data_IF_459802187566
#
_entry.id   IF_459802187566
#
_cell.length_a   1.000
_cell.length_b   1.000
_cell.length_c   1.000
_cell.angle_alpha   90.00
_cell.angle_beta   90.00
_cell.angle_gamma   90.00
#
_symmetry.space_group_name_H-M   'P 1'
#
loop_
_entity.id
_entity.type
_entity.pdbx_description
1 polymer ?
#
# COMPACT_ATOMS: atom_id res chain seq x y z
N UNK A 1 6.31 -63.12 39.47
CA UNK A 1 6.89 -61.61 39.16
C UNK A 1 7.45 -61.29 37.60
N UNK A 2 8.33 -62.18 37.01
CA UNK A 2 8.75 -61.93 35.54
C UNK A 2 8.08 -61.48 34.54
N UNK A 3 6.85 -62.08 34.55
CA UNK A 3 5.82 -61.96 33.31
C UNK A 3 5.31 -61.23 33.28
N UNK A 4 4.82 -60.03 34.36
CA UNK A 4 4.04 -59.13 34.34
C UNK A 4 4.67 -57.94 34.08
N UNK A 5 6.00 -57.57 34.55
CA UNK A 5 6.94 -56.39 33.96
C UNK A 5 7.46 -56.82 32.80
N UNK A 6 7.58 -57.75 32.27
CA UNK A 6 7.77 -58.00 30.76
C UNK A 6 6.02 -57.85 29.80
N UNK A 7 4.96 -57.63 30.16
CA UNK A 7 3.69 -57.24 30.04
C UNK A 7 3.79 -56.05 30.40
N UNK A 8 3.81 -54.91 30.96
CA UNK A 8 4.27 -53.82 31.41
C UNK A 8 4.95 -52.89 30.49
N UNK A 9 6.31 -53.38 30.39
CA UNK A 9 7.43 -52.88 29.19
C UNK A 9 7.15 -52.97 27.67
N UNK A 10 5.94 -54.09 27.43
CA UNK A 10 5.30 -54.09 26.12
C UNK A 10 3.76 -53.28 25.77
N UNK A 11 3.11 -53.28 26.74
CA UNK A 11 2.02 -52.09 26.78
C UNK A 11 2.63 -50.77 26.73
N UNK A 12 3.50 -50.08 27.34
CA UNK A 12 4.47 -48.98 27.54
C UNK A 12 5.06 -48.27 25.97
N UNK A 13 5.20 -49.50 25.26
CA UNK A 13 6.17 -49.51 23.81
C UNK A 13 4.86 -49.28 22.84
N UNK A 14 4.04 -49.99 22.86
CA UNK A 14 2.68 -50.03 22.34
C UNK A 14 1.84 -48.41 22.52
N UNK A 15 1.75 -48.18 23.63
CA UNK A 15 1.09 -46.42 24.08
C UNK A 15 1.85 -45.75 23.43
N UNK A 16 3.49 -46.03 23.73
CA UNK A 16 4.88 -45.04 22.53
C UNK A 16 4.53 -44.96 21.21
N UNK A 17 4.10 -46.43 20.71
CA UNK A 17 4.55 -45.93 19.06
C UNK A 17 2.65 -45.44 18.94
N UNK A 18 1.30 -45.73 19.45
CA UNK A 18 0.39 -44.89 18.93
C UNK A 18 0.15 -43.36 19.26
N UNK A 19 1.19 -43.00 20.52
CA UNK A 19 1.55 -41.69 20.61
C UNK A 19 1.92 -40.63 19.60
N UNK A 20 3.16 -41.76 19.46
CA UNK A 20 3.73 -41.18 17.86
C UNK A 20 3.34 -41.11 16.76
N UNK A 21 2.29 -42.31 16.34
CA UNK A 21 1.48 -42.41 15.51
C UNK A 21 0.32 -41.24 15.38
N UNK A 22 -0.32 -40.87 16.58
CA UNK A 22 -1.01 -39.45 16.37
C UNK A 22 -0.25 -38.37 16.32
N UNK A 23 0.66 -38.33 16.59
CA UNK A 23 1.66 -36.71 16.38
C UNK A 23 2.06 -36.80 15.16
N UNK A 24 2.10 -37.95 14.39
CA UNK A 24 2.68 -37.65 12.80
C UNK A 24 1.06 -38.01 12.26
N UNK A 25 0.42 -38.29 12.78
CA UNK A 25 -1.46 -37.88 11.99
C UNK A 25 -1.44 -36.27 11.91
N UNK A 26 -1.41 -35.99 12.97
CA UNK A 26 -1.81 -34.41 13.26
C UNK A 26 -0.69 -33.65 12.68
N UNK A 27 0.75 -33.88 12.88
CA UNK A 27 1.34 -32.91 11.81
C UNK A 27 1.02 -33.28 10.11
N UNK A 28 0.39 -34.05 9.77
CA UNK A 28 0.55 -34.31 8.10
C UNK A 28 -0.74 -33.73 7.88
N UNK A 29 -1.65 -33.70 9.15
CA UNK A 29 -2.69 -32.98 8.19
C UNK A 29 -3.25 -31.46 8.76
N UNK A 30 -2.03 -30.96 9.48
CA UNK A 30 -1.83 -29.48 9.61
C UNK A 30 -0.64 -28.69 8.45
N UNK A 31 0.01 -29.79 7.80
CA UNK A 31 0.92 -29.49 6.24
C UNK A 31 -0.19 -29.44 4.99
N UNK A 32 -1.58 -30.07 5.38
CA UNK A 32 -2.15 -30.27 4.20
C UNK A 32 -3.10 -28.98 4.03
N UNK A 33 -3.58 -28.32 5.27
CA UNK A 33 -4.51 -27.54 5.74
C UNK A 33 -3.75 -25.86 5.71
N UNK A 34 -2.34 -26.51 5.42
CA UNK A 34 -1.55 -24.94 5.84
C UNK A 34 -1.20 -24.72 4.40
N UNK A 35 -0.97 -25.48 3.28
CA UNK A 35 -0.82 -25.61 1.74
C UNK A 35 -2.43 -25.14 1.15
N UNK A 36 -3.50 -26.05 1.69
CA UNK A 36 -4.51 -25.09 1.09
C UNK A 36 -4.67 -23.71 1.25
N UNK A 37 -4.22 -23.26 2.46
CA UNK A 37 -4.64 -21.78 2.89
C UNK A 37 -4.02 -20.93 1.76
N UNK A 38 -2.37 -21.32 1.63
CA UNK A 38 -1.42 -20.74 0.73
C UNK A 38 -1.56 -20.91 -0.54
N UNK A 39 -2.77 -21.53 -0.84
CA UNK A 39 -3.26 -21.59 -2.65
C UNK A 39 -4.08 -20.47 -2.56
N UNK A 40 -5.29 -20.85 -1.50
CA UNK A 40 -5.73 -20.24 -1.23
C UNK A 40 -5.88 -18.20 -1.15
N UNK A 41 -5.00 -18.11 -0.37
CA UNK A 41 -4.40 -16.84 -0.22
C UNK A 41 -3.55 -16.08 -1.58
N UNK A 42 -2.69 -17.38 -2.84
CA UNK A 42 -2.17 -16.47 -3.71
C UNK A 42 -3.24 -16.19 -4.44
N UNK A 43 -4.31 -17.11 -4.71
CA UNK A 43 -5.39 -16.51 -5.68
C UNK A 43 -6.33 -15.54 -5.37
N UNK A 44 -6.63 -15.06 -4.23
CA UNK A 44 -7.40 -13.85 -3.96
C UNK A 44 -6.22 -12.70 -3.36
N UNK A 45 -4.77 -12.79 -3.32
CA UNK A 45 -3.91 -11.76 -3.43
C UNK A 45 -4.13 -10.69 -3.94
N UNK A 46 -4.80 -10.83 -5.37
CA UNK A 46 -4.73 -9.35 -6.24
C UNK A 46 -6.14 -9.22 -6.28
N UNK A 47 -7.06 -9.80 -6.00
CA UNK A 47 -8.67 -8.65 -6.18
C UNK A 47 -9.19 -8.67 -4.45
N UNK A 48 -8.44 -9.24 -3.66
CA UNK A 48 -9.13 -9.23 -2.43
C UNK A 48 -7.99 -9.46 -0.97
N UNK A 49 -6.80 -8.92 -1.27
CA UNK A 49 -6.01 -9.22 -0.26
C UNK A 49 -5.82 -8.81 0.99
N UNK A 50 -7.13 -8.49 1.86
CA UNK A 50 -7.46 -8.30 3.06
C UNK A 50 -8.45 -10.18 3.65
N UNK A 51 -8.96 -10.73 2.18
CA UNK A 51 -9.45 -11.69 2.48
C UNK A 51 -8.12 -13.23 2.19
N UNK A 52 -7.13 -12.36 1.17
CA UNK A 52 -6.17 -13.23 1.40
C UNK A 52 -5.17 -13.05 3.18
N UNK A 53 -4.86 -12.22 3.59
CA UNK A 53 -4.90 -12.11 4.82
C UNK A 53 -5.23 -12.58 5.65
N UNK A 54 -6.92 -12.80 5.78
CA UNK A 54 -7.26 -13.64 6.49
C UNK A 54 -6.91 -14.82 6.79
N UNK A 55 -7.14 -15.44 5.59
CA UNK A 55 -6.72 -16.89 5.01
C UNK A 55 -5.24 -17.25 5.69
N UNK A 56 -4.21 -16.20 5.70
CA UNK A 56 -2.98 -16.60 6.40
C UNK A 56 -2.54 -16.52 7.39
N UNK A 57 -3.50 -15.36 8.31
CA UNK A 57 -3.91 -15.69 9.72
C UNK A 57 -4.28 -16.36 10.56
N UNK A 58 -5.31 -17.21 9.73
CA UNK A 58 -5.42 -18.53 10.13
C UNK A 58 -4.87 -19.51 10.16
N UNK A 59 -3.25 -19.82 9.63
CA UNK A 59 -2.74 -20.83 9.29
C UNK A 59 -2.40 -20.90 11.09
N UNK A 60 -3.05 -21.89 11.70
CA UNK A 60 -2.17 -23.07 13.20
C UNK A 60 -0.77 -22.84 12.58
N UNK A 61 0.33 -22.48 13.86
CA UNK A 61 1.50 -22.64 14.14
C UNK A 61 2.49 -22.64 13.06
N UNK A 62 2.40 -21.16 12.34
CA UNK A 62 3.52 -20.93 11.06
C UNK A 62 4.87 -21.29 11.29
N UNK A 63 5.08 -21.42 12.62
CA UNK A 63 6.47 -21.81 13.07
C UNK A 63 6.71 -22.96 12.52
N UNK A 64 5.77 -23.96 12.55
CA UNK A 64 6.17 -25.25 12.13
C UNK A 64 6.23 -25.23 10.72
N UNK A 65 6.31 -24.33 9.83
CA UNK A 65 6.07 -24.42 8.16
C UNK A 65 7.87 -24.55 8.21
N UNK A 66 8.10 -25.26 7.11
CA UNK A 66 9.38 -25.42 6.61
C UNK A 66 9.61 -25.25 5.29
N UNK A 67 11.33 -25.14 4.26
CA UNK A 67 11.56 -25.01 3.11
C UNK A 67 10.42 -23.75 2.44
N UNK A 68 9.84 -24.60 0.98
CA UNK A 68 8.79 -24.15 0.38
C UNK A 68 7.73 -23.56 1.29
N UNK A 69 7.01 -23.95 1.75
CA UNK A 69 5.94 -23.61 2.25
C UNK A 69 6.40 -22.48 3.61
N UNK A 70 7.28 -22.16 4.63
CA UNK A 70 7.76 -21.36 5.18
C UNK A 70 8.08 -20.08 4.27
N UNK A 71 8.47 -20.19 3.11
CA UNK A 71 8.88 -18.77 2.29
C UNK A 71 8.18 -18.14 0.98
N UNK A 72 6.87 -19.58 1.24
CA UNK A 72 5.25 -19.50 0.35
C UNK A 72 4.53 -18.07 1.14
N UNK A 73 4.85 -18.97 2.78
CA UNK A 73 4.02 -17.57 3.80
C UNK A 73 4.43 -16.47 3.43
N UNK A 74 5.98 -16.38 3.97
CA UNK A 74 6.16 -15.25 4.16
C UNK A 74 6.38 -14.18 3.39
N UNK A 75 6.47 -14.79 2.03
CA UNK A 75 5.67 -13.94 0.79
C UNK A 75 4.69 -13.22 0.82
N UNK A 76 3.85 -14.65 0.58
CA UNK A 76 2.41 -14.08 0.70
C UNK A 76 1.48 -13.18 1.54
N UNK A 77 2.15 -13.54 3.24
CA UNK A 77 1.62 -12.76 4.16
C UNK A 77 2.43 -11.24 4.10
N UNK A 78 3.61 -11.28 3.87
CA UNK A 78 4.18 -9.52 3.33
C UNK A 78 3.56 -8.93 2.24
N UNK A 79 2.94 -9.70 1.33
CA UNK A 79 2.29 -8.86 0.23
C UNK A 79 0.72 -8.86 0.95
N UNK A 80 -0.07 -9.47 1.68
CA UNK A 80 -1.04 -9.47 1.45
C UNK A 80 -0.87 -8.10 3.12
N UNK A 81 -0.11 -8.24 3.77
CA UNK A 81 0.08 -6.87 4.85
C UNK A 81 0.63 -5.47 3.99
N UNK A 82 1.04 -5.19 2.76
CA UNK A 82 1.86 -4.48 2.16
C UNK A 82 0.44 -3.59 1.25
N UNK A 83 -0.40 -4.85 0.16
CA UNK A 83 -1.28 -4.47 0.14
C UNK A 83 -2.95 -3.97 0.49
N UNK A 84 -2.62 -4.15 2.05
CA UNK A 84 -3.90 -4.26 3.13
C UNK A 84 -3.20 -2.64 3.64
N UNK A 85 -2.55 -1.89 3.45
CA UNK A 85 -1.66 -0.44 3.79
C UNK A 85 -1.13 -1.34 5.53
N UNK A 86 -0.80 -1.90 5.90
CA UNK A 86 -0.71 -2.55 7.20
C UNK A 86 1.30 -2.10 7.46
N UNK A 87 1.40 -1.07 8.10
CA UNK A 87 3.03 -0.62 8.64
C UNK A 87 3.72 -2.27 8.66
N UNK A 88 5.14 -2.14 8.11
CA UNK A 88 5.82 -2.90 8.47
C UNK A 88 6.76 -2.32 9.53
N UNK A 89 7.19 -3.10 10.62
CA UNK A 89 8.00 -2.81 12.00
C UNK A 89 9.48 -3.73 11.87
N UNK A 90 9.22 -4.66 10.70
CA UNK A 90 10.76 -5.71 10.86
C UNK A 90 10.70 -6.42 9.04
N UNK A 91 11.93 -6.70 8.59
CA UNK A 91 12.24 -7.49 7.45
C UNK A 91 12.57 -9.05 7.61
N UNK A 92 12.32 -9.16 9.02
CA UNK A 92 12.60 -10.55 9.07
C UNK A 92 12.18 -11.62 8.55
N UNK A 93 10.70 -11.51 8.66
CA UNK A 93 9.69 -12.72 8.13
C UNK A 93 10.36 -12.42 6.41
N UNK A 94 10.32 -11.57 5.46
CA UNK A 94 10.29 -11.28 4.19
C UNK A 94 11.53 -11.71 4.11
N UNK A 95 12.61 -11.69 4.66
CA UNK A 95 14.16 -12.44 4.17
C UNK A 95 13.99 -13.93 4.07
N UNK A 96 13.08 -14.87 4.84
CA UNK A 96 12.85 -16.10 4.61
C UNK A 96 12.66 -16.31 2.99
N UNK A 97 11.89 -15.73 2.54
CA UNK A 97 11.92 -15.43 0.90
C UNK A 97 12.56 -15.51 0.55
N UNK A 98 13.19 -14.05 0.56
CA UNK A 98 14.14 -13.43 -0.38
C UNK A 98 15.45 -14.59 -0.05
N UNK A 99 15.44 -15.24 0.53
CA UNK A 99 17.05 -16.19 0.91
C UNK A 99 16.50 -17.82 0.50
N UNK A 100 15.09 -17.86 0.23
CA UNK A 100 14.86 -19.02 -0.18
C UNK A 100 15.21 -19.24 -1.65
N UNK A 101 14.10 -17.95 -2.34
CA UNK A 101 14.07 -18.16 -3.76
C UNK A 101 15.25 -17.66 -4.39
N UNK A 102 16.19 -16.96 -3.78
CA UNK A 102 17.57 -16.96 -4.72
C UNK A 102 17.58 -17.33 -5.96
N UNK A 103 17.88 -18.76 -6.55
CA UNK A 103 18.48 -19.28 -7.56
C UNK A 103 17.44 -20.43 -7.64
N UNK A 104 16.06 -20.36 -6.91
CA UNK A 104 15.28 -21.30 -7.52
C UNK A 104 14.06 -21.13 -8.25
N UNK A 105 13.39 -19.93 -8.29
CA UNK A 105 12.50 -19.09 -8.89
C UNK A 105 12.42 -17.58 -8.80
N UNK A 106 12.47 -17.11 -10.24
CA UNK A 106 12.57 -15.92 -10.36
C UNK A 106 11.59 -14.56 -10.36
N UNK A 107 10.15 -15.67 -10.48
CA UNK A 107 9.30 -14.58 -10.14
C UNK A 107 9.18 -14.48 -8.65
N UNK A 108 9.20 -15.53 -7.96
CA UNK A 108 8.83 -15.25 -6.34
C UNK A 108 10.18 -14.59 -5.92
N UNK A 109 11.21 -14.79 -6.47
CA UNK A 109 12.74 -13.75 -6.13
C UNK A 109 12.38 -12.09 -6.07
N UNK A 110 12.23 -12.00 -7.55
CA UNK A 110 11.57 -10.84 -8.01
C UNK A 110 10.47 -10.31 -6.67
N UNK A 111 9.17 -11.09 -6.90
CA UNK A 111 8.36 -10.69 -6.12
C UNK A 111 8.78 -10.57 -4.07
N UNK A 112 9.76 -11.06 -3.54
CA UNK A 112 10.14 -11.24 -2.81
C UNK A 112 11.20 -9.96 -2.35
N UNK A 113 11.60 -9.50 -3.46
CA UNK A 113 12.38 -8.76 -3.76
C UNK A 113 11.92 -7.00 -3.10
N UNK A 114 10.59 -6.67 -4.26
CA UNK A 114 9.85 -5.98 -3.96
C UNK A 114 9.04 -5.58 -2.98
N UNK A 115 8.64 -6.77 -1.84
CA UNK A 115 7.53 -6.59 -0.88
C UNK A 115 8.45 -6.25 0.28
N UNK A 116 10.08 -6.47 -0.11
CA UNK A 116 11.40 -6.59 0.84
C UNK A 116 11.51 -4.73 0.94
N UNK A 117 11.89 -4.18 0.03
CA UNK A 117 11.93 -2.45 -0.59
C UNK A 117 10.52 -1.89 0.15
N UNK A 118 9.48 -2.50 -0.14
CA UNK A 118 8.63 -2.34 0.91
C UNK A 118 8.24 -1.94 2.01
N UNK A 119 8.65 -3.09 2.95
CA UNK A 119 9.05 -3.19 4.16
C UNK A 119 10.05 -2.17 4.45
N UNK A 120 11.04 -2.05 3.78
CA UNK A 120 12.29 -1.15 4.21
C UNK A 120 11.84 -0.12 4.32
N UNK A 121 11.51 0.76 3.19
CA UNK A 121 10.98 1.59 3.02
C UNK A 121 9.76 2.34 4.30
N UNK A 122 8.91 1.32 4.71
CA UNK A 122 8.36 1.95 5.66
C UNK A 122 8.84 1.49 7.11
N UNK A 123 10.20 0.90 6.97
CA UNK A 123 10.95 1.20 8.35
C UNK A 123 11.91 2.61 8.13
N UNK A 124 11.63 3.50 7.23
CA UNK A 124 12.44 4.65 7.18
C UNK A 124 13.99 3.89 6.04
N UNK A 125 13.76 3.09 6.02
CA UNK A 125 15.25 2.46 5.70
C UNK A 125 15.46 3.19 4.09
N UNK A 126 15.55 4.07 3.95
CA UNK A 126 15.44 4.31 2.29
C UNK A 126 16.11 4.08 1.24
N UNK A 127 17.70 3.93 1.95
CA UNK A 127 18.88 4.02 1.27
C UNK A 127 18.84 2.29 0.64
N UNK A 128 18.45 1.51 2.06
CA UNK A 128 18.68 -0.02 1.76
C UNK A 128 17.45 -0.77 0.63
N UNK A 129 16.42 0.15 1.02
CA UNK A 129 14.99 -0.05 0.11
C UNK A 129 15.30 0.31 -1.85
N UNK A 130 16.06 2.04 -1.97
CA UNK A 130 16.55 1.60 -2.72
C UNK A 130 17.48 0.99 -3.61
N UNK A 131 18.22 0.25 -3.09
CA UNK A 131 19.25 -1.14 -3.47
C UNK A 131 18.48 -2.00 -3.66
N UNK A 132 17.69 -2.61 -2.73
CA UNK A 132 16.85 -3.70 -3.03
C UNK A 132 15.75 -3.67 -4.15
N UNK A 133 14.76 -2.41 -4.30
CA UNK A 133 14.10 -2.06 -5.48
C UNK A 133 14.93 -2.05 -6.71
N UNK A 134 16.27 -1.73 -7.15
CA UNK A 134 17.47 -1.81 -8.02
C UNK A 134 17.91 -3.27 -8.13
N UNK A 135 17.90 -4.22 -7.50
CA UNK A 135 18.06 -5.03 -7.49
C UNK A 135 16.38 -5.97 -8.18
N UNK A 136 15.79 -5.90 -7.76
CA UNK A 136 14.54 -6.50 -8.31
C UNK A 136 13.99 -5.97 -10.00
N UNK A 137 14.48 -4.51 -9.92
CA UNK A 137 14.45 -4.33 -11.22
C UNK A 137 15.30 -4.99 -12.02
N UNK A 138 16.56 -5.55 -11.89
CA UNK A 138 17.64 -5.70 -12.81
C UNK A 138 16.97 -7.88 -13.24
N UNK A 139 15.92 -7.64 -12.57
CA UNK A 139 15.18 -9.03 -12.87
C UNK A 139 13.50 -8.90 -13.87
N UNK A 140 13.65 -7.50 -13.78
CA UNK A 140 12.30 -7.06 -14.67
C UNK A 140 12.36 -8.08 -16.23
N UNK A 141 13.89 -7.96 -16.95
CA UNK A 141 13.56 -8.81 -18.45
C UNK A 141 13.06 -10.12 -18.04
N UNK A 142 13.07 -11.03 -17.12
CA UNK A 142 12.98 -12.58 -16.96
C UNK A 142 12.12 -12.60 -16.36
N UNK A 143 10.91 -11.82 -16.03
CA UNK A 143 9.36 -11.98 -14.99
C UNK A 143 8.15 -12.16 -16.22
N UNK A 144 6.85 -11.92 -16.17
CA UNK A 144 5.96 -12.15 -16.64
C UNK A 144 4.80 -11.06 -16.55
N UNK A 145 4.95 -11.40 -14.85
CA UNK A 145 4.09 -10.53 -14.06
C UNK A 145 4.04 -8.89 -14.31
N UNK A 146 3.40 -8.54 -15.40
CA UNK A 146 3.64 -7.12 -15.04
C UNK A 146 3.15 -6.00 -13.97
N UNK A 147 2.30 -6.50 -12.94
CA UNK A 147 2.20 -6.12 -11.70
C UNK A 147 2.77 -5.95 -10.86
N UNK A 148 4.10 -6.94 -10.87
CA UNK A 148 5.48 -6.58 -10.45
C UNK A 148 5.88 -5.56 -10.78
N UNK A 149 6.39 -5.79 -11.97
CA UNK A 149 7.03 -4.52 -12.61
C UNK A 149 6.44 -3.31 -13.00
N UNK A 150 5.32 -2.76 -11.85
CA UNK A 150 4.65 -1.97 -12.36
C UNK A 150 4.80 -1.59 -10.76
N UNK A 151 4.45 -2.46 -9.93
CA UNK A 151 5.32 -1.88 -8.76
C UNK A 151 6.50 -1.99 -8.27
N UNK A 152 7.48 -2.07 -9.29
CA UNK A 152 8.67 -2.17 -8.50
C UNK A 152 9.43 -0.02 -8.85
N UNK A 153 8.56 0.24 -10.50
CA UNK A 153 8.88 1.09 -11.12
C UNK A 153 8.30 2.26 -10.07
N UNK A 154 6.63 2.09 -9.44
CA UNK A 154 6.49 3.08 -8.62
C UNK A 154 7.41 2.55 -7.31
N UNK A 155 7.89 1.83 -6.49
CA UNK A 155 8.95 1.74 -5.44
C UNK A 155 9.61 2.79 -5.72
N UNK A 156 10.90 2.98 -7.08
CA UNK A 156 11.80 3.82 -7.31
C UNK A 156 11.48 4.86 -7.73
N UNK A 157 9.96 4.94 -8.01
CA UNK A 157 9.58 6.54 -8.28
C UNK A 157 9.57 7.23 -6.84
N UNK A 158 9.09 6.53 -6.35
CA UNK A 158 8.52 7.37 -4.52
C UNK A 158 9.37 7.54 -4.07
N UNK A 159 10.62 6.70 -3.82
CA UNK A 159 12.05 6.78 -3.22
C UNK A 159 13.32 7.89 -3.97
N UNK A 160 13.00 8.41 -5.17
CA UNK A 160 13.62 8.99 -6.16
C UNK A 160 12.73 10.68 -5.69
N UNK A 161 11.64 10.27 -5.50
CA UNK A 161 10.77 11.93 -5.31
C UNK A 161 11.29 11.96 -3.52
N UNK A 162 11.35 11.05 -2.73
CA UNK A 162 11.65 11.64 -0.93
C UNK A 162 13.05 12.04 -1.60
N UNK A 163 13.76 11.52 -1.76
CA UNK A 163 15.74 11.66 -2.40
C UNK A 163 15.70 13.06 -3.38
N UNK A 164 14.97 14.01 -3.37
CA UNK A 164 14.51 15.19 -4.77
C UNK A 164 15.18 14.76 -6.04
N UNK A 165 15.42 13.25 -6.60
CA UNK A 165 15.61 13.16 -7.49
C UNK A 165 14.40 13.17 -8.27
N UNK A 166 14.02 14.29 -8.58
CA UNK A 166 12.74 14.64 -9.72
C UNK A 166 12.99 13.85 -11.02
N UNK A 167 13.94 14.01 -11.54
CA UNK A 167 14.32 13.69 -12.30
C UNK A 167 14.16 12.00 -13.38
N UNK A 168 14.63 11.18 -12.32
CA UNK A 168 14.59 10.00 -12.26
C UNK A 168 13.16 9.42 -11.85
N UNK A 169 12.66 10.11 -10.85
CA UNK A 169 11.34 9.75 -10.06
C UNK A 169 10.29 9.95 -11.67
N UNK A 170 10.03 10.65 -12.24
CA UNK A 170 9.52 10.75 -13.48
C UNK A 170 9.33 10.01 -14.36
N UNK A 171 11.04 9.93 -15.15
CA UNK A 171 11.01 8.30 -15.07
C UNK A 171 10.72 7.12 -15.29
N UNK A 172 10.91 6.93 -13.89
CA UNK A 172 10.32 5.70 -13.24
C UNK A 172 8.77 5.50 -12.89
N UNK A 173 8.06 6.91 -12.67
CA UNK A 173 6.89 7.10 -12.86
C UNK A 173 6.08 6.81 -14.27
N UNK A 174 7.14 7.43 -15.23
CA UNK A 174 6.67 6.70 -16.69
C UNK A 174 6.82 5.75 -17.09
N UNK A 175 7.73 5.05 -16.47
CA UNK A 175 7.87 3.62 -17.26
C UNK A 175 6.67 2.95 -16.86
N UNK A 176 6.31 3.45 -15.25
CA UNK A 176 5.04 2.91 -14.72
C UNK A 176 3.80 2.53 -15.26
N UNK A 177 3.36 3.92 -15.94
CA UNK A 177 2.53 4.33 -16.79
C UNK A 177 2.03 3.39 -17.93
N UNK A 178 3.39 3.37 -18.39
CA UNK A 178 3.86 2.83 -20.06
C UNK A 178 3.82 0.70 -19.77
N UNK A 179 3.97 0.16 -18.29
CA UNK A 179 3.53 -0.97 -18.57
C UNK A 179 2.18 -1.21 -18.52
N UNK A 180 1.68 -2.42 -19.55
CA UNK A 180 0.30 -3.08 -20.19
C UNK A 180 0.44 -3.38 -19.10
N UNK A 181 -0.88 -3.50 -18.44
CA UNK A 181 -1.51 -4.18 -17.63
C UNK A 181 -2.97 -4.23 -17.60
N UNK A 182 -3.48 -5.13 -18.02
CA UNK A 182 -5.14 -5.52 -18.06
C UNK A 182 -5.42 -6.16 -16.56
N UNK A 183 -6.32 -6.16 -15.79
CA UNK A 183 -7.69 -5.52 -15.44
C UNK A 183 -7.81 -4.22 -14.89
N UNK A 184 -8.69 -3.59 -14.54
CA UNK A 184 -9.49 -2.34 -13.56
C UNK A 184 -8.56 -2.20 -12.01
N UNK A 185 -8.56 -3.24 -11.86
CA UNK A 185 -7.53 -3.14 -10.24
C UNK A 185 -6.27 -2.15 -10.60
N UNK A 186 -5.53 -2.47 -11.54
CA UNK A 186 -4.10 -1.33 -11.94
C UNK A 186 -4.95 -0.13 -12.22
N UNK A 187 -5.69 0.22 -12.40
CA UNK A 187 -6.32 1.79 -12.82
C UNK A 187 -6.09 2.65 -11.41
N UNK A 188 -5.86 1.91 -10.51
CA UNK A 188 -5.40 3.20 -9.01
C UNK A 188 -3.95 3.36 -9.27
N UNK A 189 -3.35 2.59 -9.92
CA UNK A 189 -1.96 2.34 -9.72
C UNK A 189 -1.41 3.37 -10.84
N UNK A 190 -2.01 3.35 -11.66
CA UNK A 190 -2.03 4.14 -13.25
C UNK A 190 -2.58 5.57 -12.66
N UNK A 191 -3.13 5.94 -12.04
CA UNK A 191 -4.12 7.41 -11.33
C UNK A 191 -2.75 8.16 -10.44
N UNK A 192 -2.21 7.09 -9.61
CA UNK A 192 -1.38 7.50 -8.41
C UNK A 192 -0.54 7.89 -9.33
N UNK A 193 0.73 6.92 -10.34
CA UNK A 193 1.80 7.56 -11.22
C UNK A 193 1.39 8.32 -11.60
N UNK A 194 0.31 9.03 -12.51
CA UNK A 194 0.47 10.10 -13.37
C UNK A 194 0.03 11.19 -12.16
N UNK A 195 -0.84 11.07 -11.11
CA UNK A 195 -1.09 12.10 -9.92
C UNK A 195 0.28 12.65 -9.93
N UNK A 196 1.41 11.33 -9.20
CA UNK A 196 2.82 11.72 -8.96
C UNK A 196 3.74 12.73 -10.43
N UNK A 197 3.69 12.31 -11.11
CA UNK A 197 3.59 12.90 -12.63
C UNK A 197 3.46 14.19 -12.74
N UNK A 198 1.83 14.58 -12.39
CA UNK A 198 1.50 15.96 -12.31
C UNK A 198 1.88 16.87 -11.32
N UNK A 199 2.11 16.15 -9.91
CA UNK A 199 2.88 16.99 -8.90
C UNK A 199 4.45 17.22 -9.01
N UNK A 200 4.78 16.23 -9.07
CA UNK A 200 6.29 16.21 -9.57
C UNK A 200 6.95 17.62 -11.16
N UNK A 201 5.81 17.58 -11.35
CA UNK A 201 6.06 18.33 -12.92
C UNK A 201 6.03 19.82 -12.26
N UNK A 202 4.71 20.04 -12.03
CA UNK A 202 4.08 21.28 -11.07
C UNK A 202 5.56 21.80 -10.02
N UNK A 203 5.96 20.70 -9.36
CA UNK A 203 6.94 21.65 -8.36
C UNK A 203 8.59 21.49 -9.01
N UNK A 204 8.72 21.29 -9.92
CA UNK A 204 10.04 21.47 -11.07
C UNK A 204 9.71 22.17 -11.86
N UNK A 205 8.67 23.24 -11.90
CA UNK A 205 8.14 24.31 -12.23
C UNK A 205 8.07 24.07 -14.52
N UNK A 206 7.50 23.03 -14.59
CA UNK A 206 6.97 22.46 -15.85
C UNK A 206 5.18 22.27 -15.17
N UNK A 207 4.67 23.42 -15.97
CA UNK A 207 3.37 23.69 -15.93
C UNK A 207 2.70 22.78 -16.83
N UNK A 208 3.49 22.98 -18.36
CA UNK A 208 2.81 22.07 -19.59
C UNK A 208 2.51 20.74 -19.20
N UNK A 209 3.35 20.18 -18.89
CA UNK A 209 3.10 18.79 -17.99
C UNK A 209 2.45 18.17 -16.99
N UNK A 210 2.38 19.00 -15.81
CA UNK A 210 1.56 19.20 -14.92
C UNK A 210 0.10 19.54 -15.26
N UNK A 211 -0.49 20.37 -16.24
CA UNK A 211 -1.71 20.34 -16.93
C UNK A 211 -2.04 19.05 -17.99
N UNK A 212 -1.31 18.66 -18.41
CA UNK A 212 -1.03 17.20 -19.01
C UNK A 212 -1.65 16.36 -19.00
N UNK A 213 -0.60 16.10 -17.13
CA UNK A 213 -1.13 15.17 -16.83
C UNK A 213 -2.18 14.92 -15.78
N UNK A 214 -2.67 16.43 -15.18
CA UNK A 214 -4.12 16.51 -14.38
C UNK A 214 -5.24 16.27 -15.40
N UNK A 215 -5.07 16.60 -17.15
CA UNK A 215 -5.98 16.60 -17.95
C UNK A 215 -6.25 15.20 -18.12
N UNK A 216 -5.24 14.42 -18.18
CA UNK A 216 -5.32 13.14 -18.26
C UNK A 216 -5.92 12.25 -17.16
N UNK A 217 -5.67 12.62 -15.82
CA UNK A 217 -6.44 12.45 -15.03
C UNK A 217 -8.01 12.69 -14.72
N UNK A 218 -8.56 13.97 -15.42
CA UNK A 218 -9.64 14.17 -15.36
C UNK A 218 -10.44 13.47 -16.74
N UNK A 219 -10.02 13.27 -17.36
CA UNK A 219 -10.28 11.78 -18.32
C UNK A 219 -10.72 10.33 -18.06
N UNK A 220 -9.87 10.21 -16.56
CA UNK A 220 -9.60 9.63 -16.38
C UNK A 220 -10.79 9.11 -14.82
N UNK A 221 -11.46 10.02 -14.73
CA UNK A 221 -12.42 10.23 -13.31
C UNK A 221 -13.82 9.87 -13.85
N UNK A 222 -14.67 9.30 -14.86
CA UNK A 222 -15.35 8.07 -15.12
C UNK A 222 -15.13 6.75 -15.03
N UNK A 223 -14.07 6.21 -15.23
CA UNK A 223 -13.47 4.68 -15.38
C UNK A 223 -12.97 4.32 -13.97
N UNK A 224 -12.58 5.38 -12.73
CA UNK A 224 -12.44 4.97 -11.78
C UNK A 224 -13.73 5.00 -10.35
N UNK A 225 -13.47 4.53 -8.92
CA UNK A 225 -14.64 4.41 -7.89
C UNK A 225 -14.65 6.07 -7.17
N UNK A 226 -15.35 5.90 -6.53
CA UNK A 226 -15.30 7.16 -6.14
C UNK A 226 -14.10 7.80 -4.93
N UNK A 227 -13.72 6.68 -4.40
CA UNK A 227 -12.30 7.16 -3.87
C UNK A 227 -11.31 7.89 -4.28
N UNK A 228 -10.73 7.09 -6.01
CA UNK A 228 -10.16 7.69 -6.69
C UNK A 228 -10.19 9.13 -7.33
N UNK A 229 -11.85 8.92 -7.54
CA UNK A 229 -12.40 10.17 -8.07
C UNK A 229 -12.36 11.37 -6.97
N UNK A 230 -12.82 11.32 -5.70
CA UNK A 230 -12.21 12.38 -4.59
C UNK A 230 -10.61 12.40 -4.73
N UNK A 231 -9.65 11.76 -4.90
CA UNK A 231 -8.52 12.40 -4.85
C UNK A 231 -7.73 12.67 -6.11
N UNK A 232 -8.58 12.81 -7.24
CA UNK A 232 -8.00 13.33 -8.32
C UNK A 232 -8.61 14.94 -8.10
N UNK A 233 -9.77 14.71 -7.98
CA UNK A 233 -10.62 16.10 -7.52
C UNK A 233 -10.02 17.39 -6.62
N UNK A 234 -9.66 16.50 -5.14
CA UNK A 234 -8.94 16.69 -4.34
C UNK A 234 -7.42 17.84 -5.23
N UNK A 235 -6.63 16.97 -5.38
CA UNK A 235 -5.58 16.90 -6.17
C UNK A 235 -5.55 18.07 -6.83
N UNK A 236 -6.47 17.89 -7.94
CA UNK A 236 -6.69 18.66 -8.93
C UNK A 236 -6.97 20.59 -8.27
N UNK A 237 -7.30 20.04 -7.61
CA UNK A 237 -8.31 21.92 -6.58
C UNK A 237 -6.79 22.02 -5.77
N UNK A 238 -6.05 21.45 -5.20
CA UNK A 238 -4.51 21.57 -4.84
C UNK A 238 -3.69 22.90 -5.71
N UNK A 239 -3.90 21.81 -6.99
CA UNK A 239 -2.96 22.54 -7.80
C UNK A 239 -3.64 23.87 -8.50
N UNK A 240 -4.79 23.88 -8.72
CA UNK A 240 -5.59 25.22 -9.09
C UNK A 240 -5.19 26.47 -8.19
N UNK A 241 -5.86 26.15 -6.94
CA UNK A 241 -5.12 26.94 -5.76
C UNK A 241 -4.10 27.93 -5.85
N UNK A 242 -3.08 26.49 -5.98
CA UNK A 242 -1.42 27.55 -5.89
C UNK A 242 -1.36 27.82 -7.30
N UNK A 243 -1.94 27.98 -8.56
CA UNK A 243 -2.24 28.61 -9.70
C UNK A 243 -2.79 29.71 -8.96
N UNK A 244 -3.37 30.08 -8.31
CA UNK A 244 -4.62 31.42 -8.14
C UNK A 244 -6.38 31.04 -8.90
N UNK A 245 -6.47 30.08 -9.76
CA UNK A 245 -7.50 29.89 -9.73
C UNK A 245 -8.54 29.53 -9.22
N UNK A 246 -8.83 30.28 -8.38
CA UNK A 246 -9.37 30.32 -7.28
C UNK A 246 -11.06 29.71 -7.69
N UNK A 247 -11.91 30.44 -8.52
CA UNK A 247 -12.87 29.38 -8.94
C UNK A 247 -13.08 28.04 -9.24
N UNK A 248 -12.09 27.73 -9.95
CA UNK A 248 -11.86 26.41 -10.58
C UNK A 248 -11.36 25.76 -9.25
N UNK A 249 -10.35 26.19 -8.34
CA UNK A 249 -9.75 25.50 -7.72
C UNK A 249 -11.47 25.14 -6.33
N UNK A 250 -12.35 26.13 -6.18
CA UNK A 250 -13.43 25.67 -5.34
C UNK A 250 -14.19 24.39 -6.24
N UNK A 251 -14.16 24.92 -7.20
CA UNK A 251 -15.10 24.09 -7.80
C UNK A 251 -15.02 22.22 -7.55
N UNK A 252 -13.27 22.02 -7.97
CA UNK A 252 -12.86 20.77 -7.49
C UNK A 252 -12.78 20.71 -6.35
N UNK A 253 -12.52 21.36 -5.48
CA UNK A 253 -12.56 21.20 -4.06
C UNK A 253 -14.00 20.33 -3.37
N UNK A 254 -15.11 21.45 -4.06
CA UNK A 254 -16.55 20.61 -3.49
C UNK A 254 -16.82 19.09 -4.47
N UNK A 255 -16.24 19.34 -5.23
CA UNK A 255 -16.78 17.85 -5.71
C UNK A 255 -15.57 16.87 -5.65
N UNK A 256 -14.59 17.23 -4.50
CA UNK A 256 -13.47 15.95 -3.58
C UNK A 256 -14.84 15.79 -2.21
N UNK A 257 -15.79 16.98 -1.79
CA UNK A 257 -15.97 16.95 -0.68
C UNK A 257 -17.46 15.92 -0.80
N UNK A 258 -17.71 15.75 -1.67
CA UNK A 258 -19.31 15.64 -2.58
C UNK A 258 -19.52 14.10 -2.25
N UNK A 259 -18.23 13.11 -2.29
CA UNK A 259 -18.08 11.56 -1.62
C UNK A 259 -16.73 11.66 -0.48
N UNK A 260 -16.26 12.35 -0.39
CA UNK A 260 -15.39 12.44 0.52
C UNK A 260 -15.36 11.82 2.01
N UNK A 261 -14.59 10.89 2.94
CA UNK A 261 -14.81 10.67 4.26
C UNK A 261 -13.53 10.50 4.37
N UNK A 262 -13.87 10.90 6.03
CA UNK A 262 -12.43 10.75 6.99
C UNK A 262 -11.77 11.59 6.66
N UNK A 263 -10.33 11.30 6.76
CA UNK A 263 -9.09 12.45 6.82
C UNK A 263 -9.58 12.98 4.92
N UNK A 264 -9.70 12.37 3.74
CA UNK A 264 -9.94 13.46 2.81
C UNK A 264 -11.06 14.44 2.77
N UNK A 265 -11.88 14.46 4.01
CA UNK A 265 -13.20 15.22 3.90
C UNK A 265 -12.69 16.50 4.47
N UNK A 266 -11.82 16.23 5.61
CA UNK A 266 -11.36 17.27 6.59
C UNK A 266 -10.46 18.03 5.45
N UNK A 267 -9.67 17.25 5.24
CA UNK A 267 -7.95 18.00 4.10
C UNK A 267 -9.06 19.18 2.89
N UNK A 268 -10.08 18.04 2.23
CA UNK A 268 -10.57 19.35 1.96
C UNK A 268 -11.70 20.33 2.20
N UNK A 269 -12.13 20.37 3.21
CA UNK A 269 -12.57 21.20 4.39
C UNK A 269 -11.38 22.42 4.60
N UNK A 270 -10.71 22.22 4.62
CA UNK A 270 -9.60 23.39 4.99
C UNK A 270 -9.07 23.52 4.14
N UNK A 271 -8.53 23.17 2.68
CA UNK A 271 -8.47 23.57 1.51
C UNK A 271 -9.12 24.65 1.40
N UNK A 272 -10.64 24.36 1.21
CA UNK A 272 -12.00 25.37 0.93
C UNK A 272 -12.16 26.14 1.70
N UNK A 273 -11.96 26.08 3.18
CA UNK A 273 -11.71 27.39 4.33
C UNK A 273 -10.43 28.06 3.68
N UNK A 274 -9.22 28.26 3.12
CA UNK A 274 -8.24 28.46 3.01
C UNK A 274 -8.54 29.35 1.73
N UNK A 275 -9.24 29.34 0.68
CA UNK A 275 -9.85 29.88 -0.90
C UNK A 275 -11.29 30.80 0.21
N UNK A 276 -11.95 30.25 0.81
CA UNK A 276 -12.48 31.36 1.18
C UNK A 276 -11.87 33.10 1.52
N UNK A 277 -10.86 32.58 2.96
CA UNK A 277 -10.12 33.57 3.40
C UNK A 277 -9.38 34.20 2.48
N UNK A 278 -8.76 33.31 1.21
CA UNK A 278 -7.85 34.30 0.25
C UNK A 278 -8.81 34.83 -0.51
N UNK A 279 -10.03 34.75 -0.61
CA UNK A 279 -11.26 35.65 -1.43
C UNK A 279 -12.35 36.44 -0.32
N UNK A 280 -11.52 36.36 0.16
CA UNK A 280 -12.62 37.35 1.37
C UNK A 280 -14.07 37.15 1.94
N UNK A 281 -13.97 35.51 2.20
CA UNK A 281 -15.44 34.79 2.25
C UNK A 281 -15.44 34.58 3.76
N UNK A 282 -15.26 35.66 4.76
CA UNK A 282 -14.76 35.67 6.04
C UNK A 282 -16.01 34.67 7.05
N UNK A 283 -17.49 34.81 6.70
CA UNK A 283 -18.43 34.18 7.12
C UNK A 283 -18.50 32.77 6.97
N UNK A 284 -18.34 32.54 5.17
CA UNK A 284 -18.13 30.98 4.68
C UNK A 284 -16.77 30.19 5.84
N UNK A 285 -15.57 30.88 6.05
CA UNK A 285 -14.39 30.64 6.40
C UNK A 285 -15.15 29.91 7.74
N UNK A 286 -15.96 30.61 9.16
CA UNK A 286 -16.23 30.78 10.12
C UNK A 286 -17.61 29.41 10.21
N UNK A 287 -18.27 29.59 9.15
CA UNK A 287 -19.12 28.45 9.21
C UNK A 287 -18.76 27.16 9.03
N UNK A 288 -17.34 26.87 7.90
CA UNK A 288 -16.93 25.93 7.74
C UNK A 288 -16.48 25.19 8.73
N UNK A 289 -15.17 26.17 9.60
CA UNK A 289 -14.53 25.58 10.34
C UNK A 289 -15.79 25.60 11.67
N UNK A 290 -17.04 26.00 12.07
CA UNK A 290 -17.62 25.70 12.96
C UNK A 290 -18.34 24.10 12.79
N UNK A 291 -18.60 23.67 11.40
CA UNK A 291 -19.41 22.52 11.28
C UNK A 291 -18.25 21.23 11.13
N UNK A 292 -16.93 21.40 10.53
CA UNK A 292 -15.48 20.57 10.91
C UNK A 292 -15.28 20.59 12.56
N UNK A 293 -15.45 21.31 13.32
CA UNK A 293 -15.61 21.29 14.89
C UNK A 293 -16.21 20.64 15.15
N UNK A 294 -17.46 20.60 15.00
CA UNK A 294 -18.72 19.63 15.47
C UNK A 294 -18.47 18.13 14.80
N UNK A 295 -18.03 17.76 14.10
CA UNK A 295 -18.45 16.79 12.51
C UNK A 295 -16.80 15.84 12.98
N UNK A 296 -15.88 16.05 13.73
CA UNK A 296 -14.90 15.36 13.40
C UNK A 296 -13.92 15.37 14.45
N UNK A 297 -13.04 14.72 14.82
CA UNK A 297 -12.47 14.10 15.65
C UNK A 297 -11.08 14.46 16.43
N UNK A 298 -10.90 14.27 17.65
CA UNK A 298 -10.35 15.17 18.37
C UNK A 298 -8.78 15.94 17.59
N UNK A 299 -7.78 14.79 17.07
CA UNK A 299 -7.29 15.12 16.06
C UNK A 299 -7.02 16.11 15.47
N UNK A 300 -8.13 15.71 14.31
CA UNK A 300 -8.74 16.79 13.60
C UNK A 300 -9.03 18.37 13.87
N UNK A 301 -10.04 18.33 15.13
CA UNK A 301 -10.03 19.86 15.84
C UNK A 301 -9.01 20.10 15.98
N UNK A 302 -7.52 19.85 16.49
CA UNK A 302 -6.55 20.20 16.77
C UNK A 302 -5.82 21.64 15.89
N UNK A 303 -6.12 20.71 14.66
CA UNK A 303 -5.90 21.47 12.86
C UNK A 303 -6.44 22.35 12.78
N UNK A 304 -7.78 22.62 12.56
CA UNK A 304 -9.08 23.51 12.53
C UNK A 304 -8.83 24.43 13.20
N UNK A 305 -8.45 24.59 14.76
CA UNK A 305 -7.90 25.43 15.26
C UNK A 305 -6.72 26.10 15.09
N UNK A 306 -5.62 25.10 14.85
CA UNK A 306 -4.41 25.88 14.00
C UNK A 306 -4.45 26.75 13.04
N UNK A 307 -5.38 25.71 12.28
CA UNK A 307 -5.93 26.89 10.84
C UNK A 307 -7.04 28.25 11.10
N UNK A 308 -7.37 28.29 12.08
CA UNK A 308 -8.30 29.43 12.75
C UNK A 308 -7.20 30.54 13.75
N UNK A 309 -6.40 30.07 13.92
CA UNK A 309 -5.68 30.80 15.02
C UNK A 309 -4.19 31.51 13.64
N UNK A 310 -3.88 30.36 12.91
CA UNK A 310 -3.22 31.19 11.92
C UNK A 310 -4.07 32.46 10.74
N UNK A 311 -5.03 32.45 10.26
CA UNK A 311 -6.17 33.05 9.91
C UNK A 311 -6.40 34.41 11.14
N UNK A 312 -6.57 34.28 11.93
CA UNK A 312 -6.23 35.43 12.87
C UNK A 312 -5.47 36.31 13.38
N UNK A 313 -4.20 35.37 13.53
CA UNK A 313 -2.94 36.01 12.89
C UNK A 313 -2.93 37.03 11.83
N UNK A 314 -2.70 36.35 10.70
CA UNK A 314 -2.74 36.78 9.19
C UNK A 314 -3.44 37.78 9.16
N UNK A 315 -4.87 38.05 10.04
CA UNK A 315 -5.72 39.73 9.80
C UNK A 315 -5.11 40.25 10.60
N UNK A 316 -4.76 40.45 11.58
CA UNK A 316 -3.95 41.72 12.41
C UNK A 316 -2.88 42.61 11.80
#
# INVERSE_FOLDING_TARGET
>A
MYMVEKSGKLLCRIVLIMLLFVLCFCASCGHKEARYALDMAEKRMWDEPDSALKVLESIVMPEDLEGKELADYALLLTQAQYRSNIVATSDSLINIAVGYYQDKDVEKRTASLLYKGGVLKDMGKDEEAMLVYKEAESYIPRIKDNRIVTLIYMGLGYLNQKNRNYALSIDYFKKSVAVNIVPKQVLSWKVSSIMNLANISYYWGNRDDADLYYSQLLDMVPLVDSMLQTKIYYNYGIYKSKEKEWAEAEKYVRKALDNASGDVSYRAMLLLANLYSRTGRDGEVDSLCQYALKTSEPAVKARIYYFLYEENVARK
#
